data_IF_155905486610
#
_entry.id   IF_155905486610
#
_cell.length_a   1.000
_cell.length_b   1.000
_cell.length_c   1.000
_cell.angle_alpha   90.00
_cell.angle_beta   90.00
_cell.angle_gamma   90.00
#
_symmetry.space_group_name_H-M   'P 1'
#
loop_
_entity.id
_entity.type
_entity.pdbx_description
1 polymer ?
#
# COMPACT_ATOMS: atom_id res chain seq x y z
N UNK A 1 -18.88 -5.70 15.04
CA UNK A 1 -18.57 -6.84 14.51
C UNK A 1 -17.60 -6.45 13.66
N UNK A 2 -15.75 -6.45 13.69
CA UNK A 2 -15.34 -5.98 12.94
C UNK A 2 -15.46 -6.95 11.16
N UNK A 3 -15.26 -6.35 9.99
CA UNK A 3 -15.73 -7.02 8.54
C UNK A 3 -14.83 -8.34 8.66
N UNK A 4 -13.05 -8.21 9.21
CA UNK A 4 -12.49 -9.08 9.70
C UNK A 4 -12.94 -10.28 10.50
N UNK A 5 -13.75 -10.54 11.56
CA UNK A 5 -14.16 -11.01 12.79
C UNK A 5 -15.68 -11.83 11.84
N UNK A 6 -16.37 -10.94 10.73
CA UNK A 6 -17.71 -11.63 10.61
C UNK A 6 -17.03 -12.63 9.48
N UNK A 7 -16.04 -12.69 8.73
CA UNK A 7 -15.39 -13.23 7.84
C UNK A 7 -15.03 -14.60 8.73
N UNK A 8 -14.17 -14.34 9.38
CA UNK A 8 -13.73 -16.12 10.07
C UNK A 8 -14.70 -16.90 10.84
N UNK A 9 -15.95 -16.02 11.23
CA UNK A 9 -17.01 -17.09 11.62
C UNK A 9 -17.79 -17.47 10.35
N UNK A 10 -17.86 -17.18 9.25
CA UNK A 10 -18.42 -17.83 8.02
C UNK A 10 -17.43 -18.64 7.78
N UNK A 11 -16.46 -18.63 7.59
CA UNK A 11 -15.77 -19.93 7.47
C UNK A 11 -15.35 -21.12 8.57
N UNK A 12 -15.46 -20.64 9.89
CA UNK A 12 -15.88 -21.35 10.98
C UNK A 12 -17.45 -22.55 10.45
N UNK A 13 -18.20 -21.83 10.55
CA UNK A 13 -19.26 -22.39 9.91
C UNK A 13 -19.08 -23.64 8.76
N UNK A 14 -18.62 -22.92 7.52
CA UNK A 14 -17.67 -23.72 5.97
C UNK A 14 -17.43 -24.94 6.68
N UNK A 15 -16.28 -24.87 7.65
CA UNK A 15 -15.62 -26.15 7.96
C UNK A 15 -16.56 -26.96 8.46
N UNK A 16 -16.98 -26.56 9.56
CA UNK A 16 -18.04 -27.73 10.69
C UNK A 16 -18.99 -28.31 9.51
N UNK A 17 -19.63 -27.64 8.50
CA UNK A 17 -20.53 -28.47 7.50
C UNK A 17 -19.69 -29.59 6.56
N UNK A 18 -18.95 -29.29 6.28
CA UNK A 18 -17.72 -29.83 5.81
C UNK A 18 -17.38 -31.19 6.52
N UNK A 19 -17.08 -30.77 7.85
CA UNK A 19 -16.56 -31.72 8.43
C UNK A 19 -17.98 -33.08 8.69
N UNK A 20 -19.11 -32.32 8.92
CA UNK A 20 -20.62 -32.93 9.00
C UNK A 20 -20.42 -33.50 7.64
N UNK A 21 -20.61 -32.98 6.55
CA UNK A 21 -21.04 -34.33 4.82
C UNK A 21 -19.84 -34.99 5.06
N UNK A 22 -18.43 -35.34 5.42
CA UNK A 22 -17.59 -35.95 5.79
C UNK A 22 -17.72 -37.45 6.32
N UNK A 23 -18.37 -36.77 7.80
CA UNK A 23 -19.13 -37.75 8.36
C UNK A 23 -20.10 -38.49 8.04
N UNK A 24 -20.44 -37.93 7.59
CA UNK A 24 -22.04 -38.75 6.82
C UNK A 24 -21.25 -39.57 5.53
N UNK A 25 -20.25 -39.14 4.75
CA UNK A 25 -19.67 -39.72 3.87
C UNK A 25 -19.10 -41.03 4.40
N UNK A 26 -18.49 -41.18 5.05
CA UNK A 26 -17.92 -42.48 5.70
C UNK A 26 -18.31 -43.14 6.39
N UNK A 27 -19.79 -42.62 7.10
CA UNK A 27 -20.75 -43.41 7.77
C UNK A 27 -21.41 -44.23 6.41
N UNK A 28 -21.71 -43.99 5.83
CA UNK A 28 -22.49 -44.56 4.16
C UNK A 28 -21.84 -45.76 3.62
N UNK A 29 -19.91 -45.73 3.76
CA UNK A 29 -18.82 -46.46 3.15
C UNK A 29 -18.70 -47.40 4.08
N UNK A 30 -18.91 -46.96 5.78
CA UNK A 30 -18.52 -47.89 6.61
C UNK A 30 -19.61 -49.02 7.05
N UNK A 31 -20.93 -48.49 6.79
CA UNK A 31 -22.09 -49.58 7.00
C UNK A 31 -22.57 -50.10 5.88
N UNK A 32 -21.87 -49.91 5.24
CA UNK A 32 -22.80 -50.94 3.63
C UNK A 32 -23.78 -50.04 2.86
N UNK A 33 -23.84 -49.16 2.70
CA UNK A 33 -25.24 -48.11 2.03
C UNK A 33 -26.26 -48.35 2.47
N UNK A 34 -27.04 -47.92 3.56
CA UNK A 34 -28.26 -48.53 3.88
C UNK A 34 -28.64 -46.76 4.49
N UNK A 35 -28.51 -46.28 3.95
CA UNK A 35 -28.66 -44.37 4.56
C UNK A 35 -30.20 -44.68 3.99
N UNK A 36 -31.19 -44.31 5.14
CA UNK A 36 -32.47 -44.11 4.36
C UNK A 36 -32.66 -42.63 3.15
N UNK A 37 -33.01 -43.49 2.04
CA UNK A 37 -32.98 -42.70 1.07
C UNK A 37 -33.40 -40.54 1.24
N UNK A 38 -33.74 -40.55 2.37
CA UNK A 38 -33.91 -39.15 2.55
C UNK A 38 -32.64 -38.35 2.94
N UNK A 39 -31.87 -38.99 4.20
CA UNK A 39 -30.70 -38.55 3.97
C UNK A 39 -29.81 -38.22 3.20
N UNK A 40 -29.98 -39.31 2.17
CA UNK A 40 -28.61 -39.03 0.89
C UNK A 40 -29.45 -38.00 0.29
N UNK A 41 -30.60 -37.85 -0.58
CA UNK A 41 -31.24 -36.25 -1.18
C UNK A 41 -30.48 -35.19 -0.26
N UNK A 42 -30.92 -34.85 1.04
CA UNK A 42 -30.22 -34.24 1.97
C UNK A 42 -28.75 -33.80 1.88
N UNK A 43 -28.51 -34.70 1.46
CA UNK A 43 -26.68 -34.78 1.81
C UNK A 43 -25.63 -34.19 0.18
N UNK A 44 -26.80 -34.67 -0.78
CA UNK A 44 -26.61 -34.30 -2.38
C UNK A 44 -27.02 -32.88 -2.23
N UNK A 45 -27.88 -32.13 -1.33
CA UNK A 45 -28.34 -30.85 -1.63
C UNK A 45 -27.47 -30.16 -0.62
N UNK A 46 -26.78 -30.90 0.09
CA UNK A 46 -25.78 -30.39 0.94
C UNK A 46 -24.77 -29.66 -0.02
N UNK A 47 -24.23 -31.48 -0.36
CA UNK A 47 -22.80 -30.77 -1.21
C UNK A 47 -22.94 -29.44 -2.23
N UNK A 48 -24.08 -29.22 -3.26
CA UNK A 48 -24.41 -28.64 -4.10
C UNK A 48 -24.37 -27.30 -3.78
N UNK A 49 -25.26 -27.39 -2.46
CA UNK A 49 -24.81 -25.58 -1.52
C UNK A 49 -23.45 -25.06 -1.02
N UNK A 50 -22.38 -26.57 -0.73
CA UNK A 50 -21.31 -26.09 -0.21
C UNK A 50 -20.36 -25.91 -1.78
N UNK A 51 -20.87 -26.80 -2.92
CA UNK A 51 -20.39 -26.23 -3.94
C UNK A 51 -20.18 -24.84 -4.24
N UNK A 52 -21.60 -24.16 -4.64
CA UNK A 52 -21.83 -22.67 -4.58
C UNK A 52 -21.58 -21.54 -3.67
N UNK A 53 -21.60 -21.96 -2.32
CA UNK A 53 -20.59 -21.72 -1.20
C UNK A 53 -19.59 -21.43 -1.60
N UNK A 54 -18.28 -22.09 -1.62
CA UNK A 54 -16.89 -22.51 -2.52
C UNK A 54 -17.01 -20.99 -3.69
N UNK A 55 -18.32 -21.21 -4.85
CA UNK A 55 -17.94 -20.69 -5.47
C UNK A 55 -18.00 -19.08 -5.40
N UNK A 56 -18.90 -18.68 -4.48
CA UNK A 56 -18.73 -17.65 -4.01
C UNK A 56 -17.49 -17.04 -3.25
N UNK A 57 -16.97 -17.84 -2.17
CA UNK A 57 -16.18 -17.60 -1.97
C UNK A 57 -14.68 -17.13 -2.64
N UNK A 58 -14.54 -17.94 -3.53
CA UNK A 58 -13.27 -17.54 -4.40
C UNK A 58 -13.81 -16.55 -5.27
N UNK A 59 -15.08 -16.20 -6.30
CA UNK A 59 -15.52 -14.78 -6.75
C UNK A 59 -14.86 -13.70 -5.71
N UNK A 60 -16.03 -13.68 -4.29
CA UNK A 60 -15.07 -12.21 -3.20
C UNK A 60 -13.85 -12.41 -3.54
N UNK A 61 -13.01 -13.32 -3.31
CA UNK A 61 -11.61 -13.36 -2.93
C UNK A 61 -11.15 -12.91 -4.52
N UNK A 62 -11.83 -12.94 -5.69
CA UNK A 62 -10.92 -12.29 -6.75
C UNK A 62 -11.35 -11.03 -7.20
N UNK A 63 -12.76 -10.46 -5.99
CA UNK A 63 -13.08 -9.20 -6.17
C UNK A 63 -12.43 -8.34 -5.47
N UNK A 64 -11.97 -8.98 -4.37
CA UNK A 64 -11.44 -8.11 -3.53
C UNK A 64 -9.82 -7.53 -4.42
N UNK A 65 -10.29 -6.17 -4.55
CA UNK A 65 -8.93 -5.60 -5.09
C UNK A 65 -7.67 -5.62 -3.91
N UNK A 66 -6.79 -6.33 -4.76
CA UNK A 66 -5.25 -6.28 -3.89
C UNK A 66 -4.86 -5.16 -3.81
N UNK A 67 -5.22 -4.44 -2.28
CA UNK A 67 -4.57 -3.29 -1.83
C UNK A 67 -2.88 -3.34 -2.09
N UNK A 68 -2.50 -3.28 -3.28
CA UNK A 68 -1.00 -2.90 -2.81
C UNK A 68 -1.07 -1.58 -2.17
N UNK A 69 -0.77 -1.87 -0.71
CA UNK A 69 -0.48 -0.96 0.45
C UNK A 69 1.23 -0.09 -0.78
N UNK A 70 1.14 0.36 -1.30
CA UNK A 70 2.52 1.02 -1.60
C UNK A 70 2.56 1.70 -0.21
N UNK A 71 3.70 1.76 0.06
CA UNK A 71 3.65 2.21 1.26
C UNK A 71 4.19 3.53 0.33
N UNK A 72 3.69 4.56 0.33
CA UNK A 72 4.35 5.98 0.71
C UNK A 72 5.33 6.14 1.23
N UNK A 73 6.64 5.92 1.06
CA UNK A 73 7.70 6.50 2.00
C UNK A 73 7.41 7.82 1.30
N UNK A 74 6.54 8.35 2.83
CA UNK A 74 7.14 9.63 2.77
C UNK A 74 8.62 9.85 2.85
N UNK A 75 8.92 10.32 1.75
CA UNK A 75 10.37 11.08 1.65
C UNK A 75 10.22 12.20 1.73
N UNK A 76 9.98 13.00 2.98
CA UNK A 76 11.06 14.22 2.96
C UNK A 76 11.36 14.53 4.40
N UNK A 77 12.44 13.68 4.44
CA UNK A 77 13.58 14.60 4.88
C UNK A 77 14.69 14.31 3.85
N UNK A 78 14.82 15.69 3.55
CA UNK A 78 15.66 15.23 2.05
C UNK A 78 17.80 15.20 3.13
N UNK A 79 17.40 13.87 2.74
CA UNK A 79 19.31 13.26 3.56
C UNK A 79 20.24 13.76 2.60
N UNK A 80 21.19 14.29 3.22
CA UNK A 80 22.30 15.25 2.31
C UNK A 80 23.47 13.87 2.60
N UNK A 81 24.72 13.88 1.89
CA UNK A 81 25.41 13.27 1.86
C UNK A 81 26.61 14.84 2.10
N UNK A 82 27.41 14.95 3.32
CA UNK A 82 28.63 15.37 3.83
C UNK A 82 29.36 14.75 3.99
N UNK A 83 30.72 15.18 2.99
CA UNK A 83 32.05 14.82 3.36
C UNK A 83 32.46 15.92 4.54
N UNK A 84 33.22 15.46 6.14
CA UNK A 84 34.19 15.99 6.66
C UNK A 84 35.42 16.70 6.02
N UNK A 85 35.66 17.97 6.09
CA UNK A 85 37.13 18.53 5.70
C UNK A 85 38.29 17.82 6.64
N UNK A 86 37.78 17.92 7.88
CA UNK A 86 38.83 17.39 8.68
C UNK A 86 39.40 15.94 8.65
N UNK A 87 38.51 15.05 8.45
CA UNK A 87 38.63 13.34 9.03
C UNK A 87 37.97 12.43 7.33
N UNK A 88 37.53 13.35 6.72
CA UNK A 88 37.32 13.08 5.05
C UNK A 88 35.96 11.85 5.40
N UNK A 89 35.53 11.81 6.29
CA UNK A 89 34.37 10.72 6.45
C UNK A 89 32.97 11.20 5.74
N UNK A 90 32.93 10.39 4.84
CA UNK A 90 31.19 10.75 4.52
C UNK A 90 29.99 10.27 4.99
N UNK A 91 29.64 10.68 5.84
CA UNK A 91 28.11 10.63 6.86
C UNK A 91 26.61 11.32 6.12
N UNK A 92 25.64 10.97 6.85
CA UNK A 92 24.15 11.48 6.38
C UNK A 92 23.89 12.61 7.25
N UNK A 93 23.36 13.59 6.87
CA UNK A 93 22.47 14.68 7.38
C UNK A 93 20.70 15.22 7.55
N UNK A 94 20.20 15.01 8.25
CA UNK A 94 18.67 15.58 7.27
C UNK A 94 18.78 17.06 7.60
N UNK A 95 18.52 17.66 5.73
CA UNK A 95 18.56 19.00 5.49
C UNK A 95 17.63 19.71 5.79
N UNK A 96 17.79 20.42 6.59
CA UNK A 96 16.54 21.60 6.78
C UNK A 96 16.36 22.44 5.77
N UNK A 97 16.94 22.82 4.83
CA UNK A 97 16.80 23.89 3.43
C UNK A 97 17.51 25.34 4.50
N UNK A 98 17.85 25.73 5.56
CA UNK A 98 18.39 26.30 6.03
C UNK A 98 20.18 26.71 5.33
N UNK A 99 20.72 27.76 5.13
CA UNK A 99 21.68 27.93 4.86
C UNK A 99 22.35 29.41 5.79
N UNK A 100 23.85 29.05 6.38
CA UNK A 100 24.77 27.89 6.32
C UNK A 100 23.84 26.84 7.06
N UNK A 101 23.99 26.00 6.72
CA UNK A 101 23.58 24.59 7.66
C UNK A 101 24.84 24.25 8.56
N UNK A 102 24.75 24.39 9.81
CA UNK A 102 25.57 23.67 11.09
C UNK A 102 25.72 22.07 10.58
N UNK A 103 27.04 21.60 10.47
CA UNK A 103 27.04 20.35 11.30
C UNK A 103 28.02 19.71 12.39
N UNK A 104 27.63 18.65 12.89
CA UNK A 104 29.01 18.18 13.97
C UNK A 104 29.19 16.73 13.13
N UNK A 105 30.03 16.71 12.93
CA UNK A 105 31.12 15.08 12.21
C UNK A 105 30.84 14.44 13.43
N UNK A 106 30.44 13.18 12.70
CA UNK A 106 30.01 11.91 14.15
C UNK A 106 31.72 10.83 14.12
N UNK A 107 32.42 11.39 13.67
CA UNK A 107 33.56 10.90 13.79
C UNK A 107 35.14 11.61 14.61
N UNK A 108 34.58 12.56 14.21
CA UNK A 108 36.06 13.91 14.78
C UNK A 108 35.29 15.01 15.47
N UNK A 109 33.98 15.25 16.03
CA UNK A 109 33.50 15.88 16.43
C UNK A 109 33.63 16.89 15.69
N UNK A 110 34.16 17.52 15.26
CA UNK A 110 34.30 18.87 14.62
C UNK A 110 33.13 19.34 14.20
N UNK A 111 32.79 20.82 14.44
CA UNK A 111 31.65 21.51 13.51
C UNK A 111 32.16 22.10 12.12
N UNK A 112 30.79 21.71 11.28
CA UNK A 112 31.53 22.12 10.02
C UNK A 112 30.07 23.33 9.52
N UNK A 113 29.79 23.62 8.09
CA UNK A 113 28.80 24.38 7.31
C UNK A 113 28.51 24.21 6.37
N UNK A 114 27.68 23.55 5.50
CA UNK A 114 27.18 23.47 4.63
C UNK A 114 26.99 24.91 3.68
N UNK A 115 27.51 25.37 2.62
CA UNK A 115 27.51 26.69 2.05
C UNK A 115 26.64 26.09 0.75
N UNK A 116 25.71 26.40 0.67
CA UNK A 116 24.65 26.00 -0.93
C UNK A 116 24.09 27.26 -1.15
N UNK A 117 23.72 27.53 -2.53
CA UNK A 117 22.21 28.40 -2.84
C UNK A 117 20.74 27.50 -2.33
N UNK A 118 20.48 28.69 -1.70
CA UNK A 118 19.05 27.99 -1.66
C UNK A 118 18.17 28.27 -2.50
N UNK A 119 17.52 26.73 -3.05
CA UNK A 119 16.54 27.17 -3.81
C UNK A 119 15.21 27.08 -3.07
N UNK A 120 14.70 28.04 -3.73
CA UNK A 120 13.72 28.90 -2.86
C UNK A 120 12.48 28.25 -3.79
N UNK A 121 11.75 27.08 -3.31
CA UNK A 121 10.72 26.50 -3.75
C UNK A 121 9.14 25.95 -2.58
N UNK A 122 8.44 26.49 -2.85
CA UNK A 122 6.92 26.26 -2.40
C UNK A 122 6.63 24.85 -3.23
N UNK A 123 6.13 24.63 -2.19
CA UNK A 123 5.57 22.97 -2.34
C UNK A 123 3.64 23.60 -3.20
N UNK A 124 3.78 23.42 -4.64
CA UNK A 124 2.28 23.42 -4.98
C UNK A 124 1.73 22.63 -5.79
N UNK A 125 0.23 22.18 -5.19
CA UNK A 125 -0.68 21.13 -5.58
C UNK A 125 -0.75 20.79 -6.57
N UNK A 126 -0.40 19.92 -7.80
CA UNK A 126 -1.08 20.03 -9.25
C UNK A 126 -2.03 19.11 -9.81
N UNK A 127 -3.16 19.13 -9.75
CA UNK A 127 -4.25 18.32 -11.02
C UNK A 127 -3.85 17.64 -11.79
N UNK A 128 -3.66 16.26 -12.39
CA UNK A 128 -2.77 16.02 -13.52
C UNK A 128 -4.20 16.27 -15.07
N UNK A 129 -4.64 16.22 -15.37
CA UNK A 129 -5.51 16.34 -16.53
C UNK A 129 -5.94 15.03 -17.26
N UNK A 130 -5.16 14.21 -16.91
CA UNK A 130 -5.27 12.72 -17.66
C UNK A 130 -6.30 11.93 -16.58
N UNK A 131 -5.34 11.92 -15.57
CA UNK A 131 -6.68 10.86 -14.12
C UNK A 131 -6.85 11.52 -13.22
N UNK A 132 -7.26 12.66 -13.01
CA UNK A 132 -7.90 13.62 -12.03
C UNK A 132 -7.15 13.24 -10.98
N UNK A 133 -5.87 13.03 -10.71
CA UNK A 133 -5.20 12.92 -9.22
C UNK A 133 -4.35 13.86 -9.39
N UNK A 134 -4.53 14.51 -7.86
CA UNK A 134 -3.80 15.33 -7.08
C UNK A 134 -2.41 14.97 -6.64
N UNK A 135 -1.55 15.78 -6.88
CA UNK A 135 -0.26 15.56 -6.21
C UNK A 135 0.60 17.05 -6.08
N UNK A 136 1.80 16.79 -5.15
CA UNK A 136 2.08 17.70 -4.57
C UNK A 136 4.13 18.07 -5.43
N UNK A 137 4.23 18.70 -6.05
CA UNK A 137 5.39 18.95 -6.30
C UNK A 137 6.33 20.50 -5.90
N UNK A 138 7.30 20.42 -6.09
CA UNK A 138 8.44 21.16 -5.84
C UNK A 138 8.57 22.65 -6.92
N UNK A 139 7.64 23.30 -6.88
CA UNK A 139 7.83 25.16 -7.55
C UNK A 139 8.82 25.57 -7.17
N UNK A 140 10.32 25.39 -7.88
CA UNK A 140 11.43 26.44 -7.66
C UNK A 140 11.26 28.05 -8.30
N UNK A 141 10.03 28.39 -8.62
CA UNK A 141 10.28 29.59 -9.32
C UNK A 141 10.50 30.10 -10.80
N UNK A 142 11.00 29.10 -11.55
CA UNK A 142 11.54 28.68 -12.63
C UNK A 142 10.50 28.14 -13.31
N UNK A 143 10.24 28.22 -15.02
CA UNK A 143 9.09 28.18 -15.75
C UNK A 143 9.76 28.08 -17.34
N UNK A 144 9.59 27.16 -18.35
CA UNK A 144 8.07 26.27 -18.03
C UNK A 144 8.69 24.94 -16.50
N UNK A 145 7.62 24.86 -15.63
CA UNK A 145 7.96 23.84 -15.51
C UNK A 145 7.56 22.64 -15.36
N UNK A 146 8.25 21.51 -16.00
CA UNK A 146 7.94 20.26 -16.00
C UNK A 146 7.76 19.30 -15.01
N UNK A 147 6.08 18.53 -15.00
CA UNK A 147 6.22 17.24 -13.96
C UNK A 147 5.75 15.81 -14.91
N UNK A 148 6.10 14.98 -14.04
CA UNK A 148 5.45 13.74 -14.81
C UNK A 148 4.53 13.21 -13.38
N UNK A 149 3.29 12.74 -13.58
CA UNK A 149 2.28 11.79 -13.26
C UNK A 149 3.00 10.84 -12.33
N UNK A 150 2.35 10.35 -10.76
CA UNK A 150 3.41 9.36 -10.28
C UNK A 150 2.00 8.63 -10.52
N UNK A 151 0.93 8.44 -11.12
CA UNK A 151 -0.34 7.87 -11.60
C UNK A 151 -0.36 6.78 -12.62
N UNK A 152 -0.43 8.10 -13.62
CA UNK A 152 -0.27 7.89 -14.87
C UNK A 152 0.84 7.96 -16.12
N UNK A 153 2.02 8.13 -15.46
CA UNK A 153 3.10 8.67 -16.13
C UNK A 153 3.05 9.62 -17.01
N UNK A 154 1.80 10.70 -17.04
CA UNK A 154 1.66 11.70 -17.79
C UNK A 154 2.55 12.83 -17.44
N UNK A 155 3.62 13.69 -18.99
CA UNK A 155 4.22 14.59 -18.65
C UNK A 155 3.35 15.70 -19.10
N UNK A 156 3.49 16.53 -17.86
CA UNK A 156 2.38 17.83 -17.85
C UNK A 156 3.33 18.88 -17.85
N UNK A 157 3.20 20.01 -18.06
CA UNK A 157 3.87 21.40 -17.88
C UNK A 157 2.90 22.33 -17.21
N UNK A 158 3.53 22.85 -15.86
CA UNK A 158 2.89 24.05 -15.41
C UNK A 158 3.86 26.03 -16.30
N UNK A 159 3.02 26.38 -16.83
CA UNK A 159 3.33 27.58 -17.11
C UNK A 159 3.23 28.88 -16.33
N UNK A 160 1.98 28.69 -14.99
CA UNK A 160 1.88 29.58 -14.72
C UNK A 160 2.29 29.60 -12.93
N UNK A 161 2.71 31.06 -12.93
CA UNK A 161 2.89 30.77 -10.65
C UNK A 161 1.34 30.81 -10.25
N UNK A 162 1.00 29.84 -9.00
CA UNK A 162 0.44 29.97 -8.45
C UNK A 162 0.65 30.84 -7.07
N UNK A 163 -0.24 31.83 -7.40
CA UNK A 163 -0.19 32.82 -6.20
C UNK A 163 -0.19 32.25 -4.34
N UNK A 164 0.39 32.61 -3.30
CA UNK A 164 -0.09 32.14 -2.41
C UNK A 164 -1.07 32.89 -1.95
N UNK A 165 -2.38 32.35 -1.36
CA UNK A 165 -3.20 32.95 -0.42
C UNK A 165 -2.35 33.61 0.65
#
# INVERSE_FOLDING_TARGET
>A
MKQKDALKIIVLFAILYFIWLFVVALNEVMNGGTLLLELKMWAIIGVVLYALFLLVEVVMYLTVPKEESREIKLVSEAITRVMCSNCKTTFTISDTGVRPMPYTCPNCGKEGALKGKKVEGSKMTVTCPECSASFEIMDTGERPLTYECPYCHHHGVVETCSEPE
#
